data_IF_033102008239
#
_entry.id   IF_033102008239
#
_cell.length_a   1.000
_cell.length_b   1.000
_cell.length_c   1.000
_cell.angle_alpha   90.00
_cell.angle_beta   90.00
_cell.angle_gamma   90.00
#
_symmetry.space_group_name_H-M   'P 1'
#
loop_
_entity.id
_entity.type
_entity.pdbx_description
1 polymer ?
#
# COMPACT_ATOMS: atom_id res chain seq x y z
N UNK A 1 -21.64 15.27 -1.60
CA UNK A 1 -19.88 13.84 -1.49
C UNK A 1 -20.28 12.34 -1.65
N UNK A 2 -19.92 11.39 -2.23
CA UNK A 2 -20.67 10.32 -1.47
C UNK A 2 -18.99 9.61 -0.91
N UNK A 3 -19.59 9.27 0.44
CA UNK A 3 -18.63 8.63 1.52
C UNK A 3 -18.10 7.35 0.45
N UNK A 4 -19.05 6.32 -0.25
CA UNK A 4 -18.86 5.67 -0.99
C UNK A 4 -17.89 5.16 -1.77
N UNK A 5 -17.38 6.47 -2.20
CA UNK A 5 -15.97 6.77 -3.48
C UNK A 5 -14.96 6.14 -3.04
N UNK A 6 -14.62 5.62 -1.06
CA UNK A 6 -13.35 5.60 -0.53
C UNK A 6 -13.72 4.64 0.54
N UNK A 7 -12.42 4.25 0.91
CA UNK A 7 -12.06 3.39 2.40
C UNK A 7 -11.21 4.13 3.05
N UNK A 8 -11.13 4.16 4.05
CA UNK A 8 -10.46 4.61 5.14
C UNK A 8 -10.22 3.75 6.30
N UNK A 9 -8.81 3.49 6.38
CA UNK A 9 -8.50 2.74 7.67
C UNK A 9 -7.15 3.37 8.45
N UNK A 10 -7.37 3.47 9.74
CA UNK A 10 -5.77 3.79 10.49
C UNK A 10 -5.37 3.13 11.66
N UNK A 11 -4.16 3.04 11.46
CA UNK A 11 -3.50 2.17 12.87
C UNK A 11 -2.44 3.02 13.94
N UNK A 12 -2.36 3.31 14.54
CA UNK A 12 -1.15 3.62 15.47
C UNK A 12 0.07 2.28 15.86
N UNK A 13 1.54 3.33 15.25
CA UNK A 13 2.50 2.10 15.45
C UNK A 13 3.50 3.44 16.61
N UNK A 14 4.18 2.18 17.25
CA UNK A 14 5.03 2.64 18.83
C UNK A 14 6.62 3.50 18.05
N UNK A 15 6.38 4.20 16.58
CA UNK A 15 7.80 4.42 15.97
C UNK A 15 7.46 5.79 15.44
N UNK A 16 8.57 6.68 15.46
CA UNK A 16 8.20 7.60 14.50
C UNK A 16 7.79 7.83 13.52
N UNK A 17 6.67 8.92 12.71
CA UNK A 17 6.62 8.98 11.04
C UNK A 17 7.58 8.66 10.41
N UNK A 18 9.50 9.49 10.78
CA UNK A 18 10.20 8.81 9.51
C UNK A 18 10.31 7.54 9.50
N UNK A 19 10.25 6.82 10.80
CA UNK A 19 10.86 5.36 11.17
C UNK A 19 9.28 4.18 10.39
N UNK A 20 8.38 5.19 10.47
CA UNK A 20 7.02 3.97 9.98
C UNK A 20 7.06 4.07 8.40
N UNK A 21 7.12 5.60 7.95
CA UNK A 21 7.30 5.76 6.70
C UNK A 21 8.39 4.86 5.91
N UNK A 22 9.51 5.12 6.09
CA UNK A 22 10.59 3.92 5.96
C UNK A 22 10.30 2.22 6.21
N UNK A 23 9.70 1.67 7.71
CA UNK A 23 8.57 0.51 7.47
C UNK A 23 8.10 0.33 6.49
N UNK A 24 7.03 0.90 5.92
CA UNK A 24 5.92 0.88 5.18
C UNK A 24 6.77 0.99 3.84
N UNK A 25 7.37 1.60 3.34
CA UNK A 25 8.18 1.39 1.91
C UNK A 25 9.27 0.56 2.17
N UNK A 26 10.42 0.86 2.41
CA UNK A 26 11.56 0.17 2.20
C UNK A 26 11.47 -1.40 2.76
N UNK A 27 10.70 -1.91 3.41
CA UNK A 27 10.55 -2.84 3.99
C UNK A 27 9.28 -3.71 3.81
N UNK A 28 8.62 -3.12 2.91
CA UNK A 28 7.27 -3.89 2.66
C UNK A 28 7.26 -4.90 2.28
N UNK A 29 8.47 -5.74 1.53
CA UNK A 29 8.55 -7.41 1.31
C UNK A 29 8.61 -8.10 2.57
N UNK A 30 8.97 -7.64 3.87
CA UNK A 30 9.23 -7.73 4.90
C UNK A 30 7.61 -8.14 6.11
N UNK A 31 6.83 -7.22 5.58
CA UNK A 31 5.54 -7.17 6.08
C UNK A 31 4.12 -7.63 5.24
N UNK A 32 4.13 -8.19 3.75
CA UNK A 32 3.62 -7.76 3.26
C UNK A 32 3.06 -9.12 3.30
N UNK A 33 2.21 -10.09 3.12
CA UNK A 33 1.81 -11.20 3.61
C UNK A 33 1.79 -12.16 2.32
N UNK A 34 2.65 -13.06 1.73
CA UNK A 34 2.05 -13.72 0.38
C UNK A 34 0.58 -14.43 0.45
N UNK A 35 -0.02 -14.35 -0.05
CA UNK A 35 -1.72 -15.38 -0.23
C UNK A 35 -2.23 -15.05 -1.65
N UNK A 36 -3.14 -15.49 -1.80
CA UNK A 36 -3.60 -16.29 -3.04
C UNK A 36 -4.13 -14.79 -3.74
N UNK A 37 -4.79 -13.95 -2.52
CA UNK A 37 -5.48 -12.29 -2.96
C UNK A 37 -4.02 -11.11 -3.07
N UNK A 38 -2.67 -11.73 -2.63
CA UNK A 38 -2.12 -11.01 -2.68
C UNK A 38 -0.61 -10.56 -3.90
N UNK A 39 -0.88 -11.26 -4.63
CA UNK A 39 -0.13 -11.19 -5.70
C UNK A 39 -0.72 -11.63 -6.96
N UNK A 40 -0.44 -10.74 -8.10
CA UNK A 40 -0.82 -10.73 -9.12
C UNK A 40 -0.75 -11.97 -10.39
N UNK A 41 0.65 -12.52 -10.30
CA UNK A 41 1.23 -13.69 -10.50
C UNK A 41 1.78 -14.65 -9.35
N UNK A 42 0.73 -15.18 -8.56
CA UNK A 42 1.53 -15.85 -7.23
C UNK A 42 2.86 -16.68 -7.29
N UNK A 43 2.41 -17.63 -9.03
CA UNK A 43 3.53 -18.64 -8.93
C UNK A 43 5.11 -17.71 -9.60
N UNK A 44 5.28 -16.74 -9.94
CA UNK A 44 6.35 -15.83 -10.61
C UNK A 44 6.59 -14.73 -9.38
N UNK A 45 5.97 -14.66 -8.15
CA UNK A 45 6.11 -13.93 -6.71
C UNK A 45 7.53 -13.94 -6.27
N UNK A 46 8.65 -12.91 -5.78
CA UNK A 46 9.18 -13.45 -5.06
C UNK A 46 9.09 -12.40 -4.14
N UNK A 47 8.66 -11.12 -4.46
CA UNK A 47 9.16 -10.18 -3.32
C UNK A 47 7.61 -8.98 -4.11
N UNK A 48 7.88 -8.12 -3.07
CA UNK A 48 7.57 -6.57 -3.88
C UNK A 48 7.93 -5.60 -2.99
N UNK A 49 7.75 -4.78 -4.15
CA UNK A 49 9.01 -3.31 -3.32
C UNK A 49 8.46 -2.05 -3.98
N UNK A 50 8.94 -0.76 -3.43
CA UNK A 50 8.00 0.33 -3.61
C UNK A 50 10.08 0.78 -4.73
N UNK A 51 9.89 1.64 -5.69
CA UNK A 51 10.81 2.61 -6.24
C UNK A 51 10.58 3.91 -5.35
N UNK A 52 11.63 4.09 -4.75
CA UNK A 52 11.65 5.30 -3.60
C UNK A 52 11.73 7.04 -4.77
N UNK A 53 10.75 6.98 -5.52
CA UNK A 53 10.29 8.36 -5.77
C UNK A 53 9.18 8.69 -6.86
N UNK A 54 8.86 9.68 -7.07
CA UNK A 54 7.60 10.02 -8.17
C UNK A 54 7.74 9.35 -9.08
N UNK A 55 6.74 8.86 -10.06
CA UNK A 55 7.23 8.40 -11.08
C UNK A 55 7.60 6.59 -11.00
N UNK A 56 8.10 6.33 -9.00
CA UNK A 56 8.79 4.59 -9.42
C UNK A 56 7.32 3.94 -9.40
N UNK A 57 7.37 2.50 -9.31
CA UNK A 57 6.37 1.87 -9.29
C UNK A 57 6.60 1.19 -7.92
N UNK A 58 5.37 0.58 -7.72
CA UNK A 58 5.25 -0.88 -6.70
C UNK A 58 5.03 -1.79 -7.46
N UNK A 59 5.98 -2.67 -7.36
CA UNK A 59 6.73 -4.04 -8.19
C UNK A 59 6.50 -5.23 -7.21
N UNK A 60 5.77 -6.30 -8.26
CA UNK A 60 5.58 -7.86 -7.83
C UNK A 60 6.76 -7.65 -8.15
N UNK A 61 7.87 -8.81 -7.64
CA UNK A 61 9.12 -8.96 -8.35
C UNK A 61 9.58 -10.18 -8.97
N UNK A 62 9.77 -10.15 -9.62
CA UNK A 62 9.64 -11.65 -10.40
C UNK A 62 11.23 -11.96 -10.78
N UNK A 63 12.27 -11.19 -11.11
CA UNK A 63 13.69 -11.50 -11.17
C UNK A 63 14.09 -10.63 -10.16
N UNK A 64 14.89 -11.15 -9.52
CA UNK A 64 15.47 -10.21 -8.49
C UNK A 64 16.92 -9.95 -8.63
N UNK A 65 17.60 -10.30 -9.58
CA UNK A 65 18.58 -9.92 -10.34
C UNK A 65 18.96 -8.31 -11.48
N UNK A 66 17.46 -8.61 -12.02
CA UNK A 66 17.44 -7.82 -12.60
C UNK A 66 16.51 -6.78 -12.45
N UNK A 67 15.49 -7.20 -10.93
CA UNK A 67 14.55 -6.42 -10.66
C UNK A 67 12.93 -6.45 -11.46
N UNK A 68 13.02 -7.38 -12.46
CA UNK A 68 11.89 -7.12 -13.14
C UNK A 68 10.92 -7.67 -13.00
N UNK A 69 9.55 -7.31 -12.87
CA UNK A 69 8.03 -8.06 -12.43
C UNK A 69 6.85 -7.18 -12.98
N UNK A 70 5.65 -7.57 -12.22
CA UNK A 70 4.85 -6.71 -12.88
C UNK A 70 4.56 -5.14 -11.31
N UNK A 71 4.56 -3.76 -12.31
CA UNK A 71 4.16 -3.05 -11.84
C UNK A 71 2.81 -2.92 -11.57
N UNK A 72 2.37 -2.86 -10.22
CA UNK A 72 0.85 -3.16 -10.20
C UNK A 72 0.55 -1.89 -8.84
N UNK A 73 1.35 -0.39 -9.18
CA UNK A 73 1.11 0.62 -8.68
C UNK A 73 2.17 1.58 -9.12
N UNK A 74 1.87 3.02 -9.40
CA UNK A 74 2.50 4.16 -9.77
C UNK A 74 2.63 5.22 -8.68
N UNK A 75 3.76 5.01 -8.22
CA UNK A 75 4.08 6.62 -6.65
C UNK A 75 3.72 8.21 -7.82
N UNK A 76 2.83 8.67 -7.02
CA UNK A 76 2.25 9.83 -7.53
C UNK A 76 3.16 11.21 -6.64
N UNK A 77 2.80 10.89 -4.94
CA UNK A 77 3.65 11.49 -4.03
C UNK A 77 4.24 10.39 -3.33
N UNK A 78 5.86 11.59 -3.01
CA UNK A 78 6.62 10.34 -2.17
C UNK A 78 7.26 11.40 -0.91
N UNK A 79 6.80 11.82 0.31
CA UNK A 79 7.47 12.68 1.65
C UNK A 79 7.49 11.89 2.46
N UNK A 80 8.77 11.49 2.83
CA UNK A 80 9.28 10.39 3.62
C UNK A 80 8.71 11.22 5.24
N UNK A 81 7.98 10.02 5.55
CA UNK A 81 7.99 10.79 7.35
C UNK A 81 6.36 11.33 7.12
N UNK A 82 5.48 11.78 6.20
CA UNK A 82 4.69 12.92 5.27
C UNK A 82 3.28 11.92 4.86
N UNK A 83 3.74 11.30 3.63
CA UNK A 83 2.61 11.48 3.29
C UNK A 83 3.07 10.20 1.97
N UNK A 84 2.52 9.36 1.30
CA UNK A 84 2.73 8.51 -0.12
C UNK A 84 1.97 8.37 -0.67
N UNK A 85 1.45 8.74 -2.06
CA UNK A 85 0.08 8.59 -2.84
C UNK A 85 0.62 7.40 -3.95
N UNK A 86 -0.09 6.41 -4.57
CA UNK A 86 0.38 5.71 -5.40
C UNK A 86 -1.25 5.37 -6.38
N UNK A 87 -1.05 5.12 -7.73
CA UNK A 87 -2.27 4.63 -8.04
C UNK A 87 -2.13 3.44 -8.12
N UNK A 88 -3.08 2.85 -8.01
CA UNK A 88 -3.51 1.29 -8.27
C UNK A 88 -3.66 0.91 -9.51
N UNK A 89 -2.36 0.69 -10.08
CA UNK A 89 -2.52 -0.41 -11.53
C UNK A 89 -3.45 -1.14 -11.74
N UNK A 90 -3.78 -2.28 -10.53
CA UNK A 90 -3.98 -3.69 -10.83
C UNK A 90 -5.48 -3.79 -11.02
N UNK A 91 -6.27 -2.75 -9.88
CA UNK A 91 -7.61 -2.71 -10.24
C UNK A 91 -8.37 -1.72 -11.23
N UNK A 92 -7.42 -1.31 -12.29
CA UNK A 92 -7.97 -0.53 -13.22
C UNK A 92 -7.84 -1.11 -14.30
N UNK A 93 -8.37 -0.38 -15.63
CA UNK A 93 -8.81 -1.24 -17.24
C UNK A 93 -7.43 0.15 -17.52
N UNK A 94 -6.63 -0.48 -18.08
CA UNK A 94 -5.97 0.08 -19.14
C UNK A 94 -6.82 1.19 -20.29
N UNK A 95 -6.70 2.21 -20.58
CA UNK A 95 -5.35 3.08 -20.28
C UNK A 95 -4.69 4.03 -19.25
N UNK A 96 -6.05 4.28 -18.21
CA UNK A 96 -5.95 4.98 -17.16
C UNK A 96 -6.42 4.73 -16.29
N UNK A 97 -5.56 4.68 -14.31
CA UNK A 97 -5.27 4.03 -13.37
C UNK A 97 -7.05 5.25 -12.99
N UNK A 98 -8.17 4.17 -12.35
CA UNK A 98 -9.65 4.75 -12.02
C UNK A 98 -9.62 5.59 -10.10
N UNK A 99 -8.06 4.16 -9.62
CA UNK A 99 -7.93 4.54 -8.15
C UNK A 99 -7.08 5.07 -8.24
N UNK A 100 -6.62 5.60 -6.65
CA UNK A 100 -5.83 6.55 -6.20
C UNK A 100 -5.68 5.95 -4.63
N UNK A 101 -4.01 5.77 -3.58
CA UNK A 101 -4.15 5.02 -2.18
C UNK A 101 -3.42 6.25 -1.78
N UNK A 102 -4.01 7.05 -1.26
CA UNK A 102 -3.04 8.27 0.24
C UNK A 102 -2.49 7.19 1.85
N UNK A 103 -1.32 7.22 1.75
CA UNK A 103 -1.10 6.72 3.38
C UNK A 103 -0.66 8.25 3.83
N UNK A 104 -0.85 8.68 4.78
CA UNK A 104 -0.48 10.01 5.51
C UNK A 104 0.16 9.44 6.83
N UNK A 105 1.12 9.71 7.29
CA UNK A 105 2.39 9.30 8.48
C UNK A 105 2.20 10.82 9.35
N UNK A 106 1.20 10.98 10.65
CA UNK A 106 1.32 12.19 11.84
C UNK A 106 1.60 11.55 13.05
N UNK A 107 2.15 12.33 13.24
CA UNK A 107 2.79 12.13 15.27
C UNK A 107 1.48 12.13 15.86
N UNK A 108 1.39 11.09 16.80
CA UNK A 108 0.18 10.85 17.49
C UNK A 108 0.83 10.11 18.91
N UNK A 109 0.77 11.26 20.06
CA UNK A 109 1.68 10.70 21.33
C UNK A 109 2.80 10.24 21.09
N UNK A 110 3.34 9.34 21.18
CA UNK A 110 4.65 9.19 21.56
C UNK A 110 5.12 7.89 20.18
N UNK A 111 4.02 7.76 19.24
CA UNK A 111 3.90 7.11 17.64
C UNK A 111 3.79 7.85 16.76
N UNK A 112 3.38 6.83 15.99
CA UNK A 112 2.56 7.59 14.87
C UNK A 112 0.83 6.95 14.23
N UNK A 113 0.33 8.15 13.96
CA UNK A 113 -0.72 7.02 13.02
C UNK A 113 -0.84 7.24 11.72
N UNK A 114 -1.05 6.30 11.27
CA UNK A 114 -0.99 6.28 9.75
C UNK A 114 -2.27 5.62 9.08
N UNK A 115 -2.53 6.65 8.06
CA UNK A 115 -4.06 6.81 7.73
C UNK A 115 -3.94 6.04 6.10
N UNK A 116 -4.93 5.26 5.59
CA UNK A 116 -4.66 4.85 4.48
C UNK A 116 -5.93 5.24 4.09
N UNK A 117 -6.11 5.85 3.20
CA UNK A 117 -7.60 6.04 2.21
C UNK A 117 -7.44 5.59 0.72
N UNK A 118 -7.88 4.61 0.10
CA UNK A 118 -8.52 4.59 -1.25
C UNK A 118 -9.36 5.20 -1.59
N UNK A 119 -9.22 6.17 -2.78
CA UNK A 119 -10.10 6.74 -3.19
C UNK A 119 -10.51 5.99 -4.68
N UNK A 120 -11.92 6.59 -5.42
CA UNK A 120 -11.99 6.18 -6.33
C UNK A 120 -12.55 4.39 -6.93
N UNK A 121 -13.33 4.00 -5.67
CA UNK A 121 -14.04 3.07 -5.69
C UNK A 121 -15.10 3.00 -6.23
N UNK A 122 -16.21 4.00 -6.44
CA UNK A 122 -16.96 3.90 -7.40
C UNK A 122 -17.19 3.62 -9.12
N UNK A 123 -15.64 3.68 -9.14
CA UNK A 123 -15.07 3.78 -10.71
C UNK A 123 -14.89 2.52 -11.40
N UNK A 124 -14.94 1.49 -10.15
CA UNK A 124 -14.35 -0.28 -10.53
C UNK A 124 -16.38 -0.52 -10.64
N UNK A 125 -16.25 -2.04 -10.83
CA UNK A 125 -17.07 -2.95 -10.89
C UNK A 125 -17.86 -2.89 -9.43
N UNK A 126 -18.98 -3.02 -8.86
CA UNK A 126 -19.51 -2.68 -7.87
C UNK A 126 -18.84 -4.04 -6.92
N UNK A 127 -18.78 -5.50 -7.25
CA UNK A 127 -18.31 -6.55 -6.38
C UNK A 127 -16.20 -6.35 -6.16
N UNK A 128 -15.85 -5.75 -7.23
CA UNK A 128 -14.33 -5.62 -7.06
C UNK A 128 -14.34 -4.11 -6.02
N UNK A 129 -15.15 -3.20 -6.23
CA UNK A 129 -15.12 -2.10 -5.28
C UNK A 129 -15.52 -2.95 -3.62
N UNK A 130 -16.84 -3.66 -3.45
CA UNK A 130 -16.97 -4.28 -2.25
C UNK A 130 -15.76 -4.84 -1.58
N UNK A 131 -14.77 -5.73 -2.67
CA UNK A 131 -14.09 -6.83 -1.91
C UNK A 131 -12.92 -5.58 -1.38
N UNK A 132 -12.78 -4.68 -1.66
CA UNK A 132 -11.50 -3.95 -1.67
C UNK A 132 -12.11 -3.11 -0.28
N UNK A 133 -13.35 -2.29 -0.24
CA UNK A 133 -13.56 -1.98 1.11
C UNK A 133 -13.50 -2.87 2.25
N UNK A 134 -14.17 -4.09 2.13
CA UNK A 134 -14.50 -5.38 3.17
C UNK A 134 -12.99 -5.98 3.51
N UNK A 135 -12.08 -5.96 2.46
CA UNK A 135 -11.06 -7.21 2.65
C UNK A 135 -9.25 -6.79 2.75
N UNK A 136 -9.56 -5.69 2.13
CA UNK A 136 -8.14 -5.41 1.77
C UNK A 136 -7.27 -4.35 2.72
N UNK A 137 -7.55 -3.17 2.48
CA UNK A 137 -6.53 -2.40 3.64
C UNK A 137 -6.49 -2.78 5.02
N UNK A 138 -7.76 -3.22 5.60
CA UNK A 138 -7.54 -3.42 7.08
C UNK A 138 -6.82 -4.48 6.87
N UNK A 139 -6.89 -5.55 6.36
CA UNK A 139 -6.04 -6.40 6.30
C UNK A 139 -4.40 -6.57 6.62
N UNK A 140 -4.06 -6.12 5.22
CA UNK A 140 -2.86 -5.33 4.92
C UNK A 140 -2.26 -4.19 6.16
N UNK A 141 -2.70 -3.54 6.52
CA UNK A 141 -2.64 -2.54 7.47
C UNK A 141 -1.85 -3.12 8.97
N UNK A 142 -2.89 -4.21 9.12
CA UNK A 142 -2.71 -4.76 10.16
C UNK A 142 -1.85 -5.72 10.11
N UNK A 143 -0.82 -6.33 8.90
CA UNK A 143 0.12 -6.82 8.46
C UNK A 143 1.14 -5.98 9.00
N UNK A 144 1.61 -5.04 8.82
CA UNK A 144 2.36 -3.38 8.81
C UNK A 144 2.51 -3.15 10.66
N UNK A 145 1.11 -3.39 11.36
CA UNK A 145 0.78 -2.89 12.38
C UNK A 145 1.59 -3.88 13.39
N UNK A 146 1.73 -5.24 13.03
CA UNK A 146 2.01 -6.00 13.61
C UNK A 146 3.90 -6.42 13.31
N UNK A 147 3.86 -5.84 12.81
CA UNK A 147 5.53 -6.38 12.11
C UNK A 147 6.27 -5.16 12.89
N UNK A 148 5.90 -3.80 12.88
CA UNK A 148 6.32 -2.98 13.84
C UNK A 148 6.56 -3.51 15.29
N UNK A 149 5.31 -3.92 16.17
CA UNK A 149 5.47 -4.01 16.66
C UNK A 149 6.20 -5.10 17.05
N UNK A 150 6.57 -5.95 16.66
CA UNK A 150 7.62 -7.02 16.53
C UNK A 150 8.77 -6.83 16.78
N UNK A 151 9.19 -5.56 15.37
CA UNK A 151 10.56 -4.75 15.81
C UNK A 151 11.09 -3.91 16.84
N UNK A 152 9.61 -3.58 17.70
CA UNK A 152 10.25 -2.38 18.54
C UNK A 152 9.56 -3.33 19.85
N UNK A 153 9.78 -4.60 19.96
CA UNK A 153 9.90 -5.62 21.04
C UNK A 153 11.28 -5.75 21.65
#
# INVERSE_FOLDING_TARGET
MSRTDAVTVSVDVAVDPDTAFGVFTAEIDSWYQRGPHSWRFPDRALGIRFEPYVGGRLLEVHDRETGEGFAFGEVLVWEPGARLVFADLVSSAPPDPLTEVEVRFEAAGDGTRVTLEHRGLDRLPPDVAAQKRMYGWQTTLRWFEEHVDKETR
#
